data_IF_784976534423
#
_entry.id   IF_784976534423
#
_cell.length_a   1.000
_cell.length_b   1.000
_cell.length_c   1.000
_cell.angle_alpha   90.00
_cell.angle_beta   90.00
_cell.angle_gamma   90.00
#
_symmetry.space_group_name_H-M   'P 1'
#
loop_
_entity.id
_entity.type
_entity.pdbx_description
1 polymer ?
#
# COMPACT_ATOMS: atom_id res chain seq x y z
N UNK A 1 -36.93 1.48 -37.90
CA UNK A 1 -36.11 0.43 -38.40
C UNK A 1 -34.61 0.05 -37.87
N UNK A 2 -34.62 -0.76 -36.79
CA UNK A 2 -33.19 0.26 -36.40
C UNK A 2 -32.32 -1.83 -36.64
N UNK A 3 -31.17 -1.76 -37.70
CA UNK A 3 -31.27 -3.30 -38.25
C UNK A 3 -29.85 -2.78 -38.06
N UNK A 4 -28.74 -2.91 -37.13
CA UNK A 4 -27.12 -3.34 -37.66
C UNK A 4 -26.57 -2.60 -35.96
N UNK A 5 -26.27 -4.34 -35.18
CA UNK A 5 -25.74 -4.34 -34.19
C UNK A 5 -24.06 -4.18 -34.54
N UNK A 6 -23.57 -3.71 -35.65
CA UNK A 6 -21.89 -3.51 -36.01
C UNK A 6 -21.78 -2.30 -36.00
N UNK A 7 -22.99 -1.12 -35.99
CA UNK A 7 -22.32 0.57 -36.58
C UNK A 7 -21.98 1.08 -34.83
N UNK A 8 -22.93 0.45 -33.76
CA UNK A 8 -22.38 0.79 -32.32
C UNK A 8 -21.02 0.38 -31.79
N UNK A 9 -20.39 -0.70 -31.77
CA UNK A 9 -19.43 -1.01 -31.65
C UNK A 9 -17.91 -0.64 -31.97
N UNK A 10 -18.17 -0.55 -33.39
CA UNK A 10 -17.26 0.32 -33.92
C UNK A 10 -16.57 1.73 -33.65
N UNK A 11 -18.19 2.74 -32.93
CA UNK A 11 -17.79 4.23 -32.30
C UNK A 11 -17.79 3.79 -30.67
N UNK A 12 -17.46 2.48 -30.43
CA UNK A 12 -17.09 2.90 -28.51
C UNK A 12 -15.43 1.77 -28.51
N UNK A 13 -14.96 1.68 -30.17
CA UNK A 13 -13.46 1.97 -29.66
C UNK A 13 -12.69 2.38 -30.20
N UNK A 14 -12.84 3.63 -30.76
CA UNK A 14 -12.14 4.64 -31.53
C UNK A 14 -11.59 5.64 -30.55
N UNK A 15 -11.81 5.67 -29.14
CA UNK A 15 -11.27 6.58 -28.09
C UNK A 15 -10.40 5.82 -27.36
N UNK A 16 -10.29 4.67 -27.51
CA UNK A 16 -8.95 4.07 -26.55
C UNK A 16 -7.51 5.19 -27.16
N UNK A 17 -7.46 6.06 -26.84
CA UNK A 17 -6.04 7.18 -26.52
C UNK A 17 -6.03 7.26 -24.83
N UNK A 18 -6.64 6.83 -23.98
CA UNK A 18 -6.45 6.73 -22.53
C UNK A 18 -7.52 5.99 -22.08
N UNK A 19 -7.08 4.94 -21.54
CA UNK A 19 -7.81 4.49 -20.78
C UNK A 19 -8.90 4.00 -19.67
N UNK A 20 -9.45 5.17 -20.04
CA UNK A 20 -10.84 6.16 -18.73
C UNK A 20 -11.29 4.91 -18.25
N UNK A 21 -11.01 4.65 -16.66
CA UNK A 21 -11.54 3.64 -15.53
C UNK A 21 -12.97 4.13 -15.36
N UNK A 22 -13.65 5.00 -15.74
CA UNK A 22 -14.75 5.36 -15.51
C UNK A 22 -15.80 4.67 -16.72
N UNK A 23 -15.13 4.87 -18.05
CA UNK A 23 -15.64 4.68 -19.10
C UNK A 23 -16.09 3.21 -19.24
N UNK A 24 -14.94 2.07 -18.70
CA UNK A 24 -15.42 0.91 -18.86
C UNK A 24 -16.40 0.28 -17.71
N UNK A 25 -16.37 1.22 -16.33
CA UNK A 25 -17.08 0.76 -15.48
C UNK A 25 -18.69 1.01 -16.12
N UNK A 26 -18.80 2.18 -16.71
CA UNK A 26 -20.10 2.35 -17.43
C UNK A 26 -20.56 1.31 -17.95
N UNK A 27 -19.59 1.33 -19.16
CA UNK A 27 -19.84 -0.10 -20.01
C UNK A 27 -20.38 -1.40 -19.83
N UNK A 28 -19.66 -1.86 -18.19
CA UNK A 28 -20.28 -2.72 -18.15
C UNK A 28 -21.14 -3.06 -17.11
N UNK A 29 -21.24 -1.74 -16.81
CA UNK A 29 -22.71 -1.38 -15.86
C UNK A 29 -23.96 -1.74 -16.70
N UNK A 30 -24.08 -1.09 -18.20
CA UNK A 30 -25.06 -1.02 -18.53
C UNK A 30 -25.03 -2.56 -19.40
N UNK A 31 -24.06 -3.08 -19.61
CA UNK A 31 -24.31 -4.61 -19.97
C UNK A 31 -24.44 -5.73 -18.93
N UNK A 32 -24.26 -5.35 -17.47
CA UNK A 32 -24.82 -6.35 -16.56
C UNK A 32 -26.06 -6.03 -16.72
N UNK A 33 -26.63 -4.66 -16.46
CA UNK A 33 -27.90 -4.63 -16.14
C UNK A 33 -28.89 -5.12 -17.56
N UNK A 34 -28.50 -5.28 -18.83
CA UNK A 34 -29.55 -5.18 -19.87
C UNK A 34 -29.47 -7.15 -19.71
N UNK A 35 -28.06 -7.95 -19.34
CA UNK A 35 -28.57 -9.14 -19.39
C UNK A 35 -28.51 -9.95 -18.13
N UNK A 36 -28.61 -9.06 -17.01
CA UNK A 36 -28.64 -9.95 -15.64
C UNK A 36 -30.30 -9.78 -15.67
N UNK A 37 -31.12 -10.84 -14.71
CA UNK A 37 -31.95 -10.74 -14.37
C UNK A 37 -32.49 -9.95 -13.03
N UNK A 38 -31.33 -9.47 -12.72
CA UNK A 38 -31.63 -8.43 -11.27
C UNK A 38 -30.91 -7.24 -11.44
N UNK A 39 -31.82 -6.38 -12.12
CA UNK A 39 -30.96 -4.88 -12.11
C UNK A 39 -30.36 -4.07 -11.02
N UNK A 40 -29.46 -3.93 -11.06
CA UNK A 40 -28.61 -3.27 -9.54
C UNK A 40 -28.68 -1.44 -9.82
N UNK A 41 -28.67 -1.15 -8.62
CA UNK A 41 -27.90 0.32 -8.50
C UNK A 41 -26.66 0.72 -9.33
N UNK A 42 -25.80 1.78 -9.92
CA UNK A 42 -24.83 1.68 -9.85
C UNK A 42 -23.61 1.82 -8.64
N UNK A 43 -24.13 2.13 -7.57
CA UNK A 43 -23.84 2.33 -6.44
C UNK A 43 -23.57 0.79 -5.81
N UNK A 44 -24.49 0.11 -5.95
CA UNK A 44 -24.43 -1.50 -5.72
C UNK A 44 -23.71 -2.51 -6.74
N UNK A 45 -23.86 -2.08 -7.80
CA UNK A 45 -23.04 -2.65 -9.31
C UNK A 45 -21.23 -2.29 -8.81
N UNK A 46 -21.15 -1.00 -8.05
CA UNK A 46 -19.37 -0.36 -8.10
C UNK A 46 -19.44 -1.41 -6.47
N UNK A 47 -20.15 -1.78 -5.69
CA UNK A 47 -19.28 -2.37 -4.49
C UNK A 47 -19.44 -3.92 -4.46
N UNK A 48 -20.15 -4.32 -5.71
CA UNK A 48 -19.94 -5.97 -5.60
C UNK A 48 -18.64 -6.35 -6.84
N UNK A 49 -18.60 -4.94 -7.81
CA UNK A 49 -17.05 -5.19 -8.77
C UNK A 49 -15.92 -5.24 -7.94
N UNK A 50 -15.97 -3.98 -6.56
CA UNK A 50 -14.93 -4.21 -5.56
C UNK A 50 -14.73 -5.22 -5.13
N UNK A 51 -15.60 -6.19 -4.47
CA UNK A 51 -15.75 -7.20 -3.68
C UNK A 51 -15.33 -8.51 -4.57
N UNK A 52 -15.56 -7.96 -5.70
CA UNK A 52 -14.93 -9.65 -6.69
C UNK A 52 -13.72 -9.35 -7.32
N UNK A 53 -13.30 -8.21 -7.54
CA UNK A 53 -11.68 -7.73 -7.63
C UNK A 53 -10.57 -7.91 -6.50
N UNK A 54 -11.40 -7.91 -5.72
CA UNK A 54 -10.57 -8.06 -4.44
C UNK A 54 -10.61 -9.35 -4.50
N UNK A 55 -9.24 -9.74 -3.96
CA UNK A 55 -8.68 -11.33 -3.28
C UNK A 55 -9.20 -11.44 -1.76
N UNK A 56 -10.42 -12.24 -1.44
CA UNK A 56 -10.52 -12.36 -0.27
C UNK A 56 -9.26 -12.52 0.72
N UNK A 57 -8.25 -12.89 0.34
CA UNK A 57 -6.74 -12.79 0.95
C UNK A 57 -6.11 -11.50 1.39
N UNK A 58 -7.10 -10.59 0.95
CA UNK A 58 -6.62 -8.96 2.40
C UNK A 58 -5.98 -9.19 3.78
N UNK A 59 -6.95 -10.21 4.12
CA UNK A 59 -6.77 -10.63 5.75
C UNK A 59 -5.34 -11.12 6.29
N UNK A 60 -4.58 -11.79 5.30
CA UNK A 60 -2.90 -11.73 5.21
C UNK A 60 -2.58 -10.57 4.61
N UNK A 61 -2.52 -9.46 4.94
CA UNK A 61 -0.92 -8.93 4.51
C UNK A 61 -0.22 -9.82 5.36
N UNK A 62 0.31 -10.98 4.96
CA UNK A 62 1.61 -11.05 5.32
C UNK A 62 2.62 -10.02 5.22
N UNK A 63 3.21 -9.40 6.19
CA UNK A 63 3.92 -8.41 5.95
C UNK A 63 5.20 -9.19 5.44
N UNK A 64 5.53 -8.78 4.31
CA UNK A 64 6.44 -8.84 3.66
C UNK A 64 7.95 -9.13 3.97
N UNK A 65 8.07 -10.50 4.60
CA UNK A 65 9.63 -10.32 5.49
C UNK A 65 10.23 -10.46 4.95
N UNK A 66 10.54 -10.06 3.97
CA UNK A 66 12.01 -9.52 2.66
C UNK A 66 12.21 -8.33 2.39
N UNK A 67 11.24 -7.05 2.97
CA UNK A 67 12.05 -5.83 3.99
C UNK A 67 13.20 -6.06 4.64
N UNK A 68 14.37 -6.15 4.54
CA UNK A 68 15.81 -5.51 5.29
C UNK A 68 15.03 -5.98 6.90
N UNK A 69 15.24 -6.36 7.32
CA UNK A 69 14.99 -5.72 9.06
C UNK A 69 15.81 -4.96 9.69
N UNK A 70 15.16 -3.88 9.37
CA UNK A 70 15.33 -2.38 9.45
C UNK A 70 15.57 -2.10 11.05
N UNK A 71 16.45 -2.04 11.82
CA UNK A 71 16.29 -1.42 13.27
C UNK A 71 16.13 -0.42 13.32
N UNK A 72 15.20 -0.12 13.58
CA UNK A 72 15.12 1.47 14.10
C UNK A 72 15.75 1.53 15.74
N UNK A 73 16.75 2.78 15.64
CA UNK A 73 16.97 3.14 16.88
C UNK A 73 16.31 3.84 17.50
N UNK A 74 16.37 3.53 18.75
CA UNK A 74 15.60 4.07 20.54
C UNK A 74 16.42 4.77 21.06
N UNK A 75 15.33 5.73 21.75
CA UNK A 75 16.46 6.40 23.11
C UNK A 75 16.26 5.92 24.23
N UNK A 76 17.58 6.43 25.04
CA UNK A 76 18.03 6.05 25.98
C UNK A 76 17.11 6.92 27.11
N UNK A 77 16.13 6.31 28.06
CA UNK A 77 15.60 6.69 29.00
C UNK A 77 16.29 7.29 29.89
N UNK A 78 15.75 8.60 30.26
CA UNK A 78 16.57 9.78 31.24
C UNK A 78 15.06 9.69 32.28
N UNK A 79 15.31 9.82 33.84
CA UNK A 79 16.13 10.69 34.38
C UNK A 79 16.69 9.86 36.15
N UNK A 80 18.13 9.63 36.43
CA UNK A 80 18.05 9.45 38.11
C UNK A 80 18.51 10.32 38.35
N UNK A 81 19.75 11.02 37.86
CA UNK A 81 20.49 12.17 37.68
C UNK A 81 20.68 13.38 36.68
N UNK A 82 20.57 14.69 36.96
CA UNK A 82 20.73 16.05 35.97
C UNK A 82 21.15 16.19 34.90
N UNK A 83 21.57 14.44 34.16
CA UNK A 83 23.11 14.22 32.83
C UNK A 83 22.10 12.85 32.29
N UNK A 84 21.94 13.45 31.32
CA UNK A 84 21.54 12.52 30.18
C UNK A 84 22.30 11.01 30.10
N UNK A 85 21.76 10.17 30.18
CA UNK A 85 22.42 8.80 29.65
C UNK A 85 22.96 8.98 28.20
N UNK A 86 24.14 8.29 28.36
CA UNK A 86 24.86 8.46 26.69
C UNK A 86 25.91 7.12 26.43
N UNK A 87 25.70 6.36 25.16
CA UNK A 87 26.35 5.26 24.56
C UNK A 87 27.31 5.97 24.13
N UNK A 88 28.48 5.33 23.72
CA UNK A 88 29.58 5.34 23.01
C UNK A 88 29.58 5.17 21.49
N UNK A 89 28.85 5.96 20.46
CA UNK A 89 29.00 5.54 19.28
C UNK A 89 29.50 4.60 18.63
N UNK A 90 29.34 3.19 18.22
CA UNK A 90 29.67 2.53 17.31
C UNK A 90 30.46 2.30 15.97
N UNK A 91 29.69 3.42 15.18
CA UNK A 91 30.31 3.82 13.93
C UNK A 91 31.53 4.58 13.89
N UNK A 92 31.44 5.50 14.93
CA UNK A 92 32.42 6.70 14.97
C UNK A 92 33.37 5.88 15.89
N UNK A 93 33.25 4.91 16.64
CA UNK A 93 34.82 4.59 17.18
C UNK A 93 35.63 3.46 16.48
N UNK A 94 35.05 2.83 15.48
CA UNK A 94 34.91 2.11 14.40
C UNK A 94 36.46 3.42 13.66
N UNK A 95 35.90 4.36 13.40
CA UNK A 95 36.56 5.56 12.69
C UNK A 95 37.81 5.86 13.69
N UNK A 96 37.78 5.61 14.49
CA UNK A 96 38.63 6.16 15.96
C UNK A 96 37.98 7.90 16.60
N UNK A 97 36.22 7.62 16.14
CA UNK A 97 36.27 9.29 16.30
C UNK A 97 35.34 8.85 17.54
N UNK A 98 35.91 9.59 18.64
CA UNK A 98 35.19 9.81 20.28
C UNK A 98 33.92 10.72 20.02
N UNK A 99 32.90 10.12 19.98
CA UNK A 99 31.34 10.61 20.05
C UNK A 99 30.44 10.05 20.78
N UNK A 100 29.66 10.35 21.35
CA UNK A 100 28.84 9.84 22.46
C UNK A 100 27.11 10.18 22.05
N UNK A 101 26.31 9.19 21.87
CA UNK A 101 24.91 9.27 21.40
C UNK A 101 24.26 9.03 22.46
N UNK A 102 22.95 9.35 22.12
CA UNK A 102 21.41 8.83 23.17
C UNK A 102 21.08 7.94 22.35
N UNK A 103 21.13 7.68 21.46
CA UNK A 103 20.27 6.49 21.15
C UNK A 103 21.20 5.54 20.84
N UNK A 104 20.18 3.86 20.54
CA UNK A 104 21.03 3.05 20.55
C UNK A 104 19.56 1.90 20.02
N UNK A 105 20.62 0.75 19.37
CA UNK A 105 19.43 -0.17 18.98
C UNK A 105 19.41 -1.13 19.88
N UNK A 106 17.53 -1.56 20.02
CA UNK A 106 17.34 -2.23 20.76
C UNK A 106 17.49 -4.04 20.62
N UNK A 107 16.98 -4.07 19.03
CA UNK A 107 17.11 -5.24 18.65
C UNK A 107 18.61 -6.09 18.25
N UNK A 108 19.40 -5.49 18.73
CA UNK A 108 20.90 -5.87 18.12
C UNK A 108 21.85 -6.85 19.81
N UNK A 109 22.23 -7.50 19.98
CA UNK A 109 22.51 -8.18 20.94
C UNK A 109 23.41 -7.54 22.24
N UNK A 110 24.60 -6.32 21.24
CA UNK A 110 25.36 -5.82 22.23
C UNK A 110 24.01 -4.16 22.69
N UNK A 111 23.06 -3.97 21.93
CA UNK A 111 22.53 -2.63 22.34
C UNK A 111 23.32 -1.44 22.17
N UNK A 112 23.75 -1.61 20.35
CA UNK A 112 25.18 -0.08 20.72
C UNK A 112 24.68 0.98 20.24
N UNK A 113 25.27 2.13 20.53
CA UNK A 113 24.93 3.34 20.64
C UNK A 113 25.05 3.62 18.72
N UNK A 114 24.17 4.25 18.11
CA UNK A 114 24.32 4.33 17.16
C UNK A 114 24.71 5.90 16.80
#
# INVERSE_FOLDING_TARGET
>A
MLTEPSGLILNFIVYTGQADSELMLINSFILYNRYSTKKLSLYDFRLKLISSLLPDSLMTIQSSSTLSVSHFPDFLSQVISNRRKQKRCRVCYSKDVRKNVTTYCPDCPDEPGL
#
